data_IF_059737512714
#
_entry.id   IF_059737512714
#
_cell.length_a   1.000
_cell.length_b   1.000
_cell.length_c   1.000
_cell.angle_alpha   90.00
_cell.angle_beta   90.00
_cell.angle_gamma   90.00
#
_symmetry.space_group_name_H-M   'P 1'
#
loop_
_entity.id
_entity.type
_entity.pdbx_description
1 polymer ?
#
# COMPACT_ATOMS: atom_id res chain seq x y z
N UNK A 1 25.01 41.29 13.03
CA UNK A 1 24.25 40.99 11.74
C UNK A 1 25.09 39.23 11.34
N UNK A 2 25.11 38.46 11.63
CA UNK A 2 25.47 37.27 11.15
C UNK A 2 25.07 36.47 9.82
N UNK A 3 25.82 36.92 9.01
CA UNK A 3 24.96 36.14 7.34
C UNK A 3 25.44 34.48 7.43
N UNK A 4 24.33 33.83 7.14
CA UNK A 4 24.62 32.49 7.09
C UNK A 4 24.87 32.09 5.63
N UNK A 5 25.47 31.38 5.21
CA UNK A 5 26.14 30.89 4.13
C UNK A 5 24.78 30.05 3.67
N UNK A 6 24.26 29.40 2.35
CA UNK A 6 23.71 28.57 2.07
C UNK A 6 24.51 27.46 1.81
N UNK A 7 24.04 26.35 2.55
CA UNK A 7 24.42 24.89 2.26
C UNK A 7 23.41 24.06 0.96
N UNK A 8 24.20 23.96 -0.05
CA UNK A 8 23.91 23.33 -1.62
C UNK A 8 24.06 22.35 -1.15
N UNK A 9 22.55 21.56 -1.14
CA UNK A 9 22.39 20.06 -0.58
C UNK A 9 22.65 19.42 -2.44
N UNK A 10 22.99 18.85 -2.59
CA UNK A 10 23.07 18.14 -4.01
C UNK A 10 22.48 16.99 -4.20
N UNK A 11 21.24 16.51 -4.05
CA UNK A 11 20.55 15.38 -4.08
C UNK A 11 20.32 14.91 -5.51
N UNK A 12 21.43 14.15 -6.39
CA UNK A 12 20.81 13.77 -7.20
C UNK A 12 19.71 12.28 -6.83
N UNK A 13 18.75 12.49 -7.86
CA UNK A 13 17.57 11.68 -7.55
C UNK A 13 18.02 10.24 -9.15
N UNK A 14 18.04 9.03 -8.80
CA UNK A 14 17.90 8.13 -9.95
C UNK A 14 16.91 6.89 -9.37
N UNK A 15 16.23 6.52 -10.58
CA UNK A 15 14.50 5.61 -9.95
C UNK A 15 14.63 4.30 -10.25
N UNK A 16 13.74 3.75 -9.75
CA UNK A 16 13.14 2.35 -9.55
C UNK A 16 14.22 0.92 -8.81
N UNK A 17 12.94 0.06 -8.55
CA UNK A 17 11.93 -0.39 -8.50
C UNK A 17 12.00 -1.72 -7.68
N UNK A 18 10.67 -1.79 -6.69
CA UNK A 18 10.71 -3.12 -5.49
C UNK A 18 10.23 -4.28 -6.58
N UNK A 19 11.31 -5.36 -6.60
CA UNK A 19 10.64 -6.63 -6.88
C UNK A 19 9.56 -7.10 -6.20
N UNK A 20 8.34 -7.05 -6.23
CA UNK A 20 7.35 -7.79 -5.91
C UNK A 20 7.06 -8.95 -6.87
N UNK A 21 7.04 -10.17 -6.01
CA UNK A 21 6.95 -11.46 -6.53
C UNK A 21 5.48 -11.23 -6.86
N UNK A 22 4.86 -11.33 -8.36
CA UNK A 22 3.53 -11.13 -8.68
C UNK A 22 3.31 -12.18 -9.31
N UNK A 23 2.92 -13.50 -8.65
CA UNK A 23 2.61 -14.60 -9.83
C UNK A 23 1.30 -14.39 -10.16
N UNK A 24 1.01 -13.73 -11.23
CA UNK A 24 -0.37 -13.93 -11.72
C UNK A 24 -0.46 -14.49 -13.41
N UNK A 25 -0.84 -14.92 -13.12
CA UNK A 25 -1.90 -15.23 -15.10
C UNK A 25 -3.09 -15.78 -15.16
N UNK A 26 -4.19 -15.36 -14.92
CA UNK A 26 -5.63 -15.25 -15.81
C UNK A 26 -5.28 -14.86 -16.70
N UNK A 27 -5.03 -15.79 -18.04
CA UNK A 27 -5.69 -14.93 -19.78
C UNK A 27 -6.99 -15.43 -19.74
N UNK A 28 -8.56 -14.85 -20.70
CA UNK A 28 -8.84 -14.86 -21.09
C UNK A 28 -9.15 -14.37 -22.37
N UNK A 29 -8.82 -15.16 -23.43
CA UNK A 29 -9.37 -14.56 -24.89
C UNK A 29 -9.55 -15.10 -25.57
N UNK A 30 -11.04 -14.96 -26.20
CA UNK A 30 -11.69 -15.76 -27.47
C UNK A 30 -11.23 -15.20 -28.79
N UNK A 31 -11.19 -15.71 -29.84
CA UNK A 31 -11.45 -16.77 -30.57
C UNK A 31 -11.16 -17.09 -32.40
N UNK A 32 -11.60 -17.89 -32.34
CA UNK A 32 -11.14 -18.06 -33.95
C UNK A 32 -10.25 -19.40 -34.47
N UNK A 33 -10.08 -21.12 -34.12
CA UNK A 33 -10.45 -21.98 -35.41
C UNK A 33 -9.66 -21.93 -36.82
N UNK A 34 -7.81 -23.19 -37.18
CA UNK A 34 -8.63 -23.92 -38.24
C UNK A 34 -6.96 -24.53 -38.01
N UNK A 35 -7.13 -26.03 -37.34
CA UNK A 35 -7.08 -27.38 -38.00
C UNK A 35 -6.33 -27.22 -38.41
N UNK A 36 -5.39 -28.77 -38.24
CA UNK A 36 -4.73 -30.15 -39.04
C UNK A 36 -2.92 -29.88 -38.10
N UNK A 37 -2.72 -31.10 -37.55
CA UNK A 37 -2.15 -32.29 -37.62
C UNK A 37 -0.73 -32.14 -37.65
N UNK A 38 0.54 -32.91 -36.97
CA UNK A 38 0.73 -34.22 -37.16
C UNK A 38 1.77 -34.47 -35.60
N UNK A 39 1.69 -36.00 -35.83
CA UNK A 39 2.18 -36.20 -33.96
C UNK A 39 3.38 -36.89 -34.67
N UNK A 40 4.19 -37.31 -33.21
CA UNK A 40 5.26 -38.00 -33.02
C UNK A 40 6.45 -38.73 -33.37
N UNK A 41 7.46 -38.80 -33.54
CA UNK A 41 8.37 -39.58 -32.69
C UNK A 41 9.19 -40.61 -34.30
N UNK A 42 10.74 -41.01 -33.93
CA UNK A 42 11.69 -41.68 -33.81
C UNK A 42 12.58 -41.37 -33.07
N UNK A 43 12.79 -42.27 -32.20
CA UNK A 43 14.48 -42.59 -31.28
C UNK A 43 15.27 -42.93 -31.74
N UNK A 44 16.69 -42.53 -31.66
CA UNK A 44 17.56 -43.95 -31.63
C UNK A 44 19.14 -43.01 -31.71
N UNK A 45 20.04 -42.75 -30.30
CA UNK A 45 21.04 -43.79 -29.76
C UNK A 45 21.76 -43.00 -29.38
N UNK A 46 22.95 -43.66 -28.34
CA UNK A 46 23.13 -43.90 -27.00
C UNK A 46 24.82 -43.48 -27.08
N UNK A 47 25.82 -42.88 -26.18
CA UNK A 47 27.30 -42.98 -25.80
C UNK A 47 27.68 -41.56 -26.44
N UNK A 48 28.16 -40.60 -25.82
CA UNK A 48 29.52 -40.99 -24.42
C UNK A 48 30.09 -40.34 -23.69
N UNK A 49 30.69 -40.47 -22.68
CA UNK A 49 31.11 -39.64 -21.44
C UNK A 49 32.36 -39.24 -21.68
N UNK A 50 32.63 -37.93 -21.63
CA UNK A 50 33.50 -37.32 -21.59
C UNK A 50 33.54 -35.87 -21.16
N UNK A 51 34.60 -35.85 -20.03
CA UNK A 51 34.98 -34.41 -19.40
C UNK A 51 35.98 -33.57 -20.15
N UNK A 52 36.24 -32.12 -20.52
CA UNK A 52 37.37 -31.90 -19.82
C UNK A 52 37.38 -30.03 -19.20
N UNK A 53 37.93 -30.42 -17.77
CA UNK A 53 38.73 -29.64 -17.86
C UNK A 53 38.55 -27.63 -18.09
N UNK A 54 38.69 -27.29 -16.72
CA UNK A 54 38.27 -25.74 -16.38
C UNK A 54 39.33 -25.58 -17.23
N UNK A 55 39.54 -24.03 -18.48
CA UNK A 55 40.12 -23.32 -18.54
C UNK A 55 39.81 -22.08 -17.89
N UNK A 56 40.77 -21.12 -17.55
CA UNK A 56 40.74 -19.59 -16.24
C UNK A 56 39.96 -18.72 -17.65
N UNK A 57 38.70 -18.50 -17.26
CA UNK A 57 38.03 -17.54 -17.78
C UNK A 57 38.27 -15.93 -17.61
N UNK A 58 38.79 -15.05 -18.61
CA UNK A 58 38.88 -13.68 -18.28
C UNK A 58 38.48 -13.04 -17.45
N UNK A 59 38.89 -11.86 -17.10
CA UNK A 59 38.57 -10.97 -15.56
C UNK A 59 37.55 -9.88 -16.45
N UNK A 60 37.09 -9.94 -17.60
CA UNK A 60 35.51 -8.60 -18.03
C UNK A 60 34.35 -8.92 -18.24
N UNK A 61 34.15 -9.72 -17.28
CA UNK A 61 32.58 -9.61 -16.92
C UNK A 61 31.68 -9.61 -15.51
N UNK A 62 32.22 -8.52 -14.94
CA UNK A 62 31.68 -8.14 -13.29
C UNK A 62 29.80 -7.49 -14.04
N UNK A 63 29.53 -9.01 -13.40
CA UNK A 63 28.04 -8.92 -13.79
C UNK A 63 27.55 -7.74 -12.80
N UNK A 64 27.48 -6.64 -13.70
CA UNK A 64 26.31 -5.05 -13.30
C UNK A 64 25.08 -5.31 -12.14
N UNK A 65 25.42 -6.01 -11.02
CA UNK A 65 24.75 -6.51 -9.62
C UNK A 65 23.57 -5.22 -9.48
N UNK A 66 22.13 -5.41 -9.84
CA UNK A 66 21.19 -4.57 -8.93
C UNK A 66 21.19 -4.56 -8.12
N UNK A 67 22.11 -3.21 -7.41
CA UNK A 67 22.57 -2.72 -6.00
C UNK A 67 21.27 -1.71 -5.36
N UNK A 68 20.82 -2.40 -4.09
CA UNK A 68 20.18 -1.55 -3.45
C UNK A 68 20.69 -0.23 -2.62
N UNK A 69 19.95 0.70 -2.41
CA UNK A 69 20.35 2.08 -1.41
C UNK A 69 19.89 2.05 -0.43
N UNK A 70 20.94 1.56 0.57
CA UNK A 70 20.88 1.83 2.13
C UNK A 70 21.36 3.59 2.47
N UNK A 71 20.12 4.35 2.93
CA UNK A 71 20.48 5.84 3.69
C UNK A 71 21.46 4.93 5.26
N UNK A 72 22.73 5.39 5.06
CA UNK A 72 23.56 5.61 6.11
C UNK A 72 23.99 7.05 6.83
N UNK A 73 24.34 6.91 8.49
CA UNK A 73 25.19 7.84 8.62
C UNK A 73 26.64 8.50 8.46
N UNK A 74 27.14 9.66 9.00
CA UNK A 74 28.55 9.77 8.67
C UNK A 74 29.55 8.88 9.07
N UNK A 75 29.62 8.14 9.87
CA UNK A 75 30.35 6.77 10.11
C UNK A 75 29.72 5.77 9.30
N UNK A 76 28.65 5.58 8.12
CA UNK A 76 28.50 4.47 7.29
C UNK A 76 27.60 3.35 7.90
N UNK A 77 27.27 3.55 9.36
CA UNK A 77 26.43 3.02 9.72
C UNK A 77 25.10 3.02 9.28
N UNK A 78 24.40 1.96 8.81
CA UNK A 78 23.00 2.03 8.33
C UNK A 78 21.63 2.65 9.13
N UNK A 79 20.75 3.54 8.34
CA UNK A 79 20.28 4.35 9.14
C UNK A 79 18.52 3.37 9.23
N UNK A 80 18.02 3.36 10.34
CA UNK A 80 16.88 2.85 10.50
C UNK A 80 15.89 3.57 9.43
N UNK A 81 14.73 2.76 8.99
CA UNK A 81 13.38 3.17 7.84
C UNK A 81 12.16 3.80 8.67
N UNK A 82 12.25 3.50 9.69
CA UNK A 82 11.21 4.20 10.73
C UNK A 82 11.46 5.73 11.45
N UNK A 83 12.67 5.66 12.01
CA UNK A 83 12.90 6.93 12.98
C UNK A 83 14.23 7.23 12.83
N UNK A 84 14.88 6.73 11.53
CA UNK A 84 16.08 7.34 10.98
C UNK A 84 17.48 7.58 12.20
N UNK A 85 17.43 6.48 12.37
CA UNK A 85 18.25 6.58 14.07
C UNK A 85 19.73 5.06 13.26
N UNK A 86 21.05 5.72 13.84
CA UNK A 86 21.83 4.45 13.51
C UNK A 86 21.10 3.31 13.74
N UNK A 87 21.29 1.95 13.08
CA UNK A 87 20.84 0.45 13.86
C UNK A 87 22.44 0.28 14.25
N UNK A 88 22.12 -0.59 15.29
CA UNK A 88 23.37 -1.20 16.08
C UNK A 88 24.03 -2.25 15.11
N UNK A 89 24.92 -2.65 15.62
CA UNK A 89 25.82 -3.87 14.96
C UNK A 89 25.13 -4.94 15.32
N UNK A 90 24.18 -5.71 14.04
CA UNK A 90 23.71 -6.55 13.46
C UNK A 90 24.33 -6.83 12.15
N UNK A 91 24.39 -8.05 11.54
CA UNK A 91 25.01 -8.64 10.69
C UNK A 91 23.95 -7.74 9.43
N UNK A 92 25.23 -8.37 8.12
CA UNK A 92 24.24 -7.47 7.15
C UNK A 92 23.09 -6.92 6.62
N UNK A 93 22.01 -7.97 7.18
CA UNK A 93 20.59 -8.25 6.94
C UNK A 93 19.33 -7.50 7.61
N UNK A 94 20.13 -7.62 9.03
CA UNK A 94 19.42 -6.95 10.17
C UNK A 94 19.34 -5.65 10.62
N UNK A 95 19.57 -4.75 9.42
CA UNK A 95 20.26 -3.56 10.23
C UNK A 95 19.08 -2.52 9.18
N UNK A 96 17.95 -3.11 8.96
CA UNK A 96 17.19 -2.27 8.14
C UNK A 96 16.11 -1.30 9.64
N UNK A 97 16.07 -1.86 10.90
CA UNK A 97 15.37 -1.32 11.50
C UNK A 97 16.40 -1.49 13.09
N UNK A 98 16.06 -0.39 14.07
CA UNK A 98 16.76 -0.64 15.52
C UNK A 98 16.46 -1.29 16.78
N UNK A 99 15.16 -2.03 16.03
CA UNK A 99 14.11 -3.33 17.08
C UNK A 99 13.10 -3.42 16.10
N UNK A 100 12.34 -4.01 17.26
CA UNK A 100 10.49 -4.64 16.43
C UNK A 100 9.92 -3.48 16.46
N UNK A 101 9.91 -2.41 17.76
CA UNK A 101 8.92 -1.34 17.68
C UNK A 101 9.19 -0.10 16.28
N UNK A 102 10.17 -0.09 15.62
CA UNK A 102 10.48 0.54 14.56
C UNK A 102 10.28 -0.46 13.14
N UNK A 103 10.20 -1.43 13.04
CA UNK A 103 10.08 -2.40 12.13
C UNK A 103 8.24 -2.52 12.08
N UNK A 104 7.48 -2.85 13.58
CA UNK A 104 6.12 -2.81 13.28
C UNK A 104 5.32 -1.18 12.75
N UNK A 105 5.74 -0.13 13.30
CA UNK A 105 5.51 1.18 12.99
C UNK A 105 5.79 1.36 11.49
N UNK A 106 6.84 1.24 11.28
CA UNK A 106 7.35 1.13 9.41
C UNK A 106 6.11 0.07 8.90
N UNK A 107 6.04 -1.36 9.01
CA UNK A 107 4.77 -1.89 8.45
C UNK A 107 3.44 -1.68 8.37
N UNK A 108 3.34 -0.63 9.75
CA UNK A 108 1.48 0.49 9.83
C UNK A 108 1.76 1.13 8.71
N UNK A 109 2.82 1.74 8.75
CA UNK A 109 2.86 3.16 7.71
C UNK A 109 3.12 2.68 6.20
N UNK A 110 2.86 1.19 5.97
CA UNK A 110 3.60 1.14 4.40
C UNK A 110 2.68 -0.50 3.77
N UNK A 111 2.47 -0.92 4.53
CA UNK A 111 1.97 -2.06 4.38
C UNK A 111 0.38 -1.99 4.86
N UNK A 112 -0.91 -2.17 3.86
CA UNK A 112 -2.10 -1.98 4.17
C UNK A 112 -3.08 -3.38 4.76
N UNK A 113 -2.32 -4.04 4.43
CA UNK A 113 -2.64 -5.72 4.94
C UNK A 113 -2.18 -5.93 6.36
N UNK A 114 -0.98 -5.32 6.62
CA UNK A 114 -0.18 -5.53 8.01
C UNK A 114 -1.03 -4.69 8.86
N UNK A 115 -1.33 -3.39 8.33
CA UNK A 115 -2.21 -2.67 9.16
C UNK A 115 -3.93 -2.74 9.48
N UNK A 116 -4.63 -3.51 8.29
CA UNK A 116 -5.87 -3.98 8.39
C UNK A 116 -5.42 -5.27 9.65
N UNK A 117 -4.50 -5.97 9.41
CA UNK A 117 -4.55 -7.39 10.25
C UNK A 117 -4.47 -7.19 11.78
N UNK A 118 -3.32 -5.75 12.09
CA UNK A 118 -3.53 -5.09 13.50
C UNK A 118 -4.90 -4.50 14.06
N UNK A 119 -5.18 -4.01 13.73
CA UNK A 119 -6.45 -3.14 13.52
C UNK A 119 -7.88 -4.51 14.15
N UNK A 120 -7.43 -5.20 12.86
CA UNK A 120 -8.77 -6.14 13.51
C UNK A 120 -8.40 -7.39 14.59
N UNK A 121 -7.28 -7.18 14.58
CA UNK A 121 -7.03 -8.16 15.80
C UNK A 121 -7.55 -7.62 17.66
N UNK A 122 -7.16 -6.32 17.37
CA UNK A 122 -7.64 -4.97 18.52
C UNK A 122 -9.17 -5.25 18.58
N UNK A 123 -9.71 -4.64 17.26
CA UNK A 123 -11.37 -4.12 17.05
C UNK A 123 -12.31 -5.01 16.47
N UNK A 124 -11.59 -6.11 16.45
CA UNK A 124 -12.38 -7.66 16.27
C UNK A 124 -13.44 -7.42 15.03
N UNK A 125 -12.97 -6.27 14.17
CA UNK A 125 -13.97 -5.64 13.05
C UNK A 125 -15.39 -5.08 12.74
N UNK A 126 -15.03 -5.13 14.56
CA UNK A 126 -16.32 -4.00 15.11
C UNK A 126 -15.86 -2.22 14.38
N UNK A 127 -17.04 -1.75 13.81
CA UNK A 127 -17.16 -0.50 13.98
C UNK A 127 -17.45 0.69 14.66
N UNK A 128 -16.47 1.04 14.97
CA UNK A 128 -16.00 2.36 16.35
C UNK A 128 -16.88 3.57 16.30
N UNK A 129 -17.54 3.79 15.36
CA UNK A 129 -18.91 5.11 15.10
C UNK A 129 -20.01 4.31 15.72
N UNK A 130 -20.68 2.79 14.77
CA UNK A 130 -22.12 2.23 15.16
C UNK A 130 -22.17 1.18 16.19
N UNK A 131 -21.12 0.56 16.20
CA UNK A 131 -20.72 -0.94 17.12
C UNK A 131 -21.16 -2.24 15.87
N UNK A 132 -21.36 -1.96 15.31
CA UNK A 132 -21.95 -3.33 14.20
C UNK A 132 -20.49 -4.19 13.95
N UNK A 133 -20.89 -5.48 14.24
CA UNK A 133 -19.43 -6.21 13.37
C UNK A 133 -19.95 -6.53 12.47
N UNK A 134 -18.94 -5.51 11.46
CA UNK A 134 -19.09 -5.94 9.99
C UNK A 134 -18.16 -7.17 9.42
N UNK A 135 -16.86 -7.38 10.26
CA UNK A 135 -16.27 -8.71 9.83
C UNK A 135 -16.75 -9.99 9.81
N UNK A 136 -18.12 -10.13 11.17
CA UNK A 136 -18.30 -11.08 11.22
C UNK A 136 -19.65 -11.14 10.34
N UNK A 137 -19.98 -9.98 9.36
CA UNK A 137 -20.79 -10.21 8.48
C UNK A 137 -20.11 -10.62 7.23
N UNK A 138 -18.86 -10.14 7.17
CA UNK A 138 -18.41 -10.52 5.71
C UNK A 138 -18.08 -11.91 6.08
N UNK A 139 -17.68 -12.47 6.91
CA UNK A 139 -16.95 -14.03 7.37
C UNK A 139 -18.93 -15.13 6.86
N UNK A 140 -19.77 -14.56 7.26
CA UNK A 140 -21.24 -15.41 7.18
C UNK A 140 -21.49 -15.24 5.54
N UNK A 141 -21.24 -14.35 4.78
CA UNK A 141 -21.27 -13.67 3.44
C UNK A 141 -20.82 -14.31 2.39
N UNK A 142 -19.47 -14.24 3.13
CA UNK A 142 -17.78 -15.25 2.70
C UNK A 142 -18.25 -16.69 2.06
N UNK A 143 -18.35 -17.47 3.48
CA UNK A 143 -19.03 -18.95 3.45
C UNK A 143 -20.48 -19.56 2.56
N UNK A 144 -21.38 -18.37 2.79
CA UNK A 144 -22.63 -18.60 2.60
C UNK A 144 -22.54 -18.75 0.85
N UNK A 145 -23.54 -19.71 0.23
CA UNK A 145 -23.73 -20.17 -1.24
C UNK A 145 -24.03 -18.85 -2.02
N UNK A 146 -23.55 -18.64 -2.77
CA UNK A 146 -24.16 -17.18 -3.77
C UNK A 146 -25.33 -17.03 -4.04
N UNK A 147 -26.62 -17.97 -4.16
CA UNK A 147 -28.07 -17.78 -3.92
C UNK A 147 -28.26 -16.96 -2.61
N UNK A 148 -27.88 -17.31 -1.77
CA UNK A 148 -28.43 -16.39 -0.22
C UNK A 148 -27.91 -15.39 -0.22
N UNK A 149 -26.41 -14.69 -0.77
CA UNK A 149 -26.04 -13.50 -0.76
C UNK A 149 -26.94 -12.17 -0.50
N UNK A 150 -27.98 -12.06 -1.63
CA UNK A 150 -28.32 -11.18 -1.88
C UNK A 150 -29.06 -11.15 -0.69
N UNK A 151 -30.17 -11.98 -0.31
CA UNK A 151 -30.83 -11.79 0.49
C UNK A 151 -30.15 -11.39 2.21
N UNK A 152 -28.99 -12.20 2.08
CA UNK A 152 -28.08 -11.40 3.88
C UNK A 152 -27.68 -10.20 3.81
N UNK A 153 -27.43 -9.77 2.68
CA UNK A 153 -26.92 -8.03 1.57
C UNK A 153 -28.12 -7.00 2.34
N UNK A 154 -29.34 -7.38 2.06
CA UNK A 154 -30.46 -7.05 1.82
C UNK A 154 -31.09 -6.26 3.15
N UNK A 155 -31.20 -7.59 4.24
CA UNK A 155 -31.61 -7.03 5.01
C UNK A 155 -30.36 -6.58 6.47
N UNK A 156 -29.87 -5.87 6.20
CA UNK A 156 -28.75 -5.06 6.89
C UNK A 156 -28.42 -3.44 6.31
N UNK A 157 -27.53 -3.30 7.29
CA UNK A 157 -27.14 -1.53 6.77
C UNK A 157 -26.32 -1.71 5.62
N UNK A 158 -26.27 -2.80 4.88
CA UNK A 158 -25.15 -2.32 3.35
C UNK A 158 -26.43 -2.56 2.43
N UNK A 159 -27.30 -2.43 2.52
CA UNK A 159 -28.69 -2.58 1.62
C UNK A 159 -28.34 -1.06 1.05
N UNK A 160 -27.97 0.37 1.80
CA UNK A 160 -27.95 1.57 1.22
C UNK A 160 -26.66 1.88 0.14
N UNK A 161 -25.76 0.67 -0.04
CA UNK A 161 -25.17 0.86 -0.98
C UNK A 161 -25.32 0.94 -2.17
N UNK A 162 -24.54 1.40 -3.41
CA UNK A 162 -24.98 1.26 -5.08
C UNK A 162 -24.83 0.34 -5.37
N UNK A 163 -26.47 -0.47 -6.06
CA UNK A 163 -26.58 -1.71 -6.37
C UNK A 163 -24.92 -2.16 -7.37
N UNK A 164 -24.52 -1.44 -7.65
CA UNK A 164 -22.74 -2.21 -8.56
C UNK A 164 -22.37 -3.02 -7.27
N UNK A 165 -22.48 -2.35 -6.02
CA UNK A 165 -21.11 -2.84 -4.77
C UNK A 165 -22.04 -3.85 -4.56
N UNK A 166 -23.16 -3.61 -4.38
CA UNK A 166 -24.06 -4.73 -3.85
C UNK A 166 -23.90 -6.16 -4.76
N UNK A 167 -23.74 -5.49 -6.11
CA UNK A 167 -24.30 -6.83 -7.06
C UNK A 167 -22.59 -7.53 -7.21
N UNK A 168 -21.37 -6.95 -6.83
CA UNK A 168 -20.05 -7.23 -6.47
C UNK A 168 -19.66 -7.99 -5.18
N UNK A 169 -19.88 -7.70 -4.20
CA UNK A 169 -19.86 -8.61 -3.12
C UNK A 169 -21.10 -9.97 -3.17
N UNK A 170 -22.21 -9.55 -3.75
CA UNK A 170 -22.89 -11.36 -4.06
C UNK A 170 -21.70 -11.78 -4.63
N UNK A 171 -21.28 -11.60 -5.96
CA UNK A 171 -20.13 -12.47 -7.00
C UNK A 171 -19.02 -12.97 -6.02
N UNK A 172 -18.92 -11.80 -5.02
CA UNK A 172 -17.20 -12.21 -4.44
C UNK A 172 -17.04 -11.52 -3.77
N UNK A 173 -17.55 -11.67 -2.33
CA UNK A 173 -17.65 -10.68 -1.14
C UNK A 173 -15.66 -10.67 -0.80
N UNK A 174 -15.72 -9.71 -1.06
CA UNK A 174 -14.23 -9.28 0.01
C UNK A 174 -14.29 -8.45 1.33
N UNK A 175 -13.18 -8.71 2.01
CA UNK A 175 -13.24 -7.86 3.31
C UNK A 175 -13.46 -6.72 3.31
N UNK A 176 -12.63 -6.00 2.60
CA UNK A 176 -12.50 -4.50 2.38
C UNK A 176 -14.40 -3.84 2.14
N UNK A 177 -15.24 -4.68 1.14
CA UNK A 177 -16.64 -4.38 1.09
C UNK A 177 -17.24 -3.98 3.01
N UNK A 178 -17.11 -4.74 3.51
CA UNK A 178 -18.18 -4.46 4.61
C UNK A 178 -17.23 -3.60 5.84
N UNK A 179 -16.03 -3.34 5.70
CA UNK A 179 -15.04 -3.04 6.71
C UNK A 179 -13.72 -2.30 6.22
N UNK A 180 -13.02 -1.15 6.87
CA UNK A 180 -12.43 -0.40 6.16
C UNK A 180 -11.63 0.14 7.39
N UNK A 181 -10.36 0.56 7.65
CA UNK A 181 -9.45 1.17 8.73
C UNK A 181 -9.48 2.66 8.28
N UNK A 182 -9.67 3.12 9.30
CA UNK A 182 -9.92 4.97 8.87
C UNK A 182 -8.90 5.88 10.28
N UNK A 183 -8.70 6.97 10.01
CA UNK A 183 -8.02 7.68 10.83
C UNK A 183 -8.67 8.36 12.16
N UNK A 184 -8.44 8.48 12.96
CA UNK A 184 -9.27 8.89 14.26
C UNK A 184 -9.70 10.29 14.19
N UNK A 185 -8.20 10.91 14.22
CA UNK A 185 -7.57 11.62 13.44
C UNK A 185 -6.97 12.26 12.45
N UNK A 186 -7.60 13.03 11.08
CA UNK A 186 -7.32 12.80 10.08
C UNK A 186 -6.05 13.78 9.96
N UNK A 187 -5.70 13.21 8.62
CA UNK A 187 -4.06 13.18 7.65
C UNK A 187 -4.26 15.25 7.51
N UNK A 188 -5.35 15.73 7.24
CA UNK A 188 -4.88 17.39 6.93
C UNK A 188 -5.15 18.37 7.99
N UNK A 189 -5.69 17.66 9.24
CA UNK A 189 -5.88 17.95 10.39
C UNK A 189 -4.56 18.29 11.36
N UNK A 190 -3.50 17.55 10.87
CA UNK A 190 -2.30 17.21 11.48
C UNK A 190 -1.85 15.73 12.06
N UNK A 191 -3.07 14.83 11.39
CA UNK A 191 -2.91 13.43 11.94
C UNK A 191 -2.21 12.40 11.49
N UNK A 192 -0.68 13.24 10.95
CA UNK A 192 0.13 12.58 9.60
C UNK A 192 0.96 11.20 10.23
N UNK A 193 0.41 10.96 11.51
CA UNK A 193 1.43 9.47 11.76
C UNK A 193 0.40 8.46 11.67
N UNK A 194 0.40 7.55 10.57
CA UNK A 194 -0.31 5.79 10.72
C UNK A 194 0.12 5.20 12.27
N UNK A 195 0.25 5.74 13.31
CA UNK A 195 0.61 4.87 14.64
C UNK A 195 -0.93 4.40 14.34
N UNK A 196 -0.37 2.95 15.41
CA UNK A 196 -2.11 2.20 15.35
C UNK A 196 -2.78 2.79 16.07
N UNK A 197 -2.44 3.64 17.15
CA UNK A 197 -3.61 4.07 18.08
C UNK A 197 -4.13 5.24 17.41
N UNK A 198 -3.65 5.61 16.35
CA UNK A 198 -4.69 6.74 15.59
C UNK A 198 -5.35 6.18 14.23
N UNK A 199 -5.63 4.58 14.58
CA UNK A 199 -6.37 4.12 14.03
C UNK A 199 -7.73 3.46 13.63
N UNK A 200 -9.16 3.54 13.49
CA UNK A 200 -10.39 2.45 14.01
C UNK A 200 -10.79 1.58 12.90
N UNK A 201 -11.71 1.17 13.05
CA UNK A 201 -12.43 0.16 12.02
C UNK A 201 -13.47 1.06 11.66
N UNK A 202 -14.32 1.04 10.62
CA UNK A 202 -15.25 1.39 10.28
C UNK A 202 -16.20 0.56 9.70
N UNK A 203 -17.30 0.43 9.84
CA UNK A 203 -18.08 -0.01 8.36
C UNK A 203 -18.22 0.57 7.42
N UNK A 204 -19.05 -0.02 5.75
CA UNK A 204 -18.31 1.12 4.69
C UNK A 204 -19.24 1.96 4.41
N UNK A 205 -20.40 1.80 5.72
CA UNK A 205 -21.31 3.08 5.72
C UNK A 205 -20.90 4.04 6.11
N UNK A 206 -20.61 3.89 7.12
CA UNK A 206 -19.91 5.20 8.29
C UNK A 206 -18.60 5.70 7.68
N UNK A 207 -17.16 4.62 6.91
CA UNK A 207 -16.33 4.95 6.12
C UNK A 207 -17.11 6.30 4.83
N UNK A 208 -18.32 5.89 4.28
CA UNK A 208 -18.34 6.71 2.69
C UNK A 208 -18.99 8.17 3.39
N UNK A 209 -19.70 8.05 4.72
CA UNK A 209 -20.02 9.46 5.22
C UNK A 209 -19.05 10.54 5.73
N UNK A 210 -17.85 9.30 6.80
CA UNK A 210 -16.79 10.49 7.25
C UNK A 210 -15.92 11.12 5.61
N UNK A 211 -15.74 10.63 4.91
CA UNK A 211 -14.94 10.74 3.40
C UNK A 211 -15.43 11.88 2.90
N UNK A 212 -17.16 12.00 3.09
CA UNK A 212 -17.97 12.92 2.34
C UNK A 212 -17.71 13.69 3.11
N UNK A 213 -18.10 14.21 4.80
CA UNK A 213 -17.74 14.69 5.56
C UNK A 213 -16.22 15.84 5.22
N UNK A 214 -15.22 14.95 5.58
CA UNK A 214 -13.91 15.22 5.62
C UNK A 214 -13.52 15.98 4.06
N UNK A 215 -14.23 15.57 2.76
CA UNK A 215 -14.20 16.19 1.78
C UNK A 215 -14.81 17.54 1.63
N UNK A 216 -15.82 17.67 2.53
CA UNK A 216 -16.39 18.90 2.12
C UNK A 216 -15.33 19.97 3.11
N UNK A 217 -15.24 19.48 4.65
CA UNK A 217 -14.56 20.26 5.15
C UNK A 217 -13.08 20.76 4.67
N UNK A 218 -12.62 19.94 3.74
CA UNK A 218 -11.20 20.03 3.01
C UNK A 218 -11.39 21.02 1.89
N UNK A 219 -12.59 21.04 1.36
CA UNK A 219 -13.07 22.24 0.39
C UNK A 219 -13.24 23.61 0.91
N UNK A 220 -13.93 23.58 2.23
CA UNK A 220 -14.27 24.94 3.05
C UNK A 220 -13.26 25.17 3.40
N UNK A 221 -12.24 24.42 4.26
CA UNK A 221 -10.51 25.22 4.24
C UNK A 221 -9.81 25.80 2.87
N UNK A 222 -9.79 24.87 2.00
CA UNK A 222 -9.21 26.12 0.67
C UNK A 222 -10.05 26.91 0.59
N UNK A 223 -11.31 27.19 0.48
CA UNK A 223 -11.83 28.97 -0.20
C UNK A 223 -11.38 29.51 0.81
N UNK A 224 -11.52 29.07 2.68
CA UNK A 224 -11.26 29.71 3.74
C UNK A 224 -9.38 30.36 3.46
N UNK A 225 -8.49 29.90 2.96
CA UNK A 225 -6.62 29.97 2.53
C UNK A 225 -6.84 31.24 1.49
N UNK A 226 -8.05 30.66 0.63
CA UNK A 226 -8.20 31.41 -0.39
C UNK A 226 -8.40 32.51 -0.60
N UNK A 227 -10.11 32.77 0.23
CA UNK A 227 -10.27 34.18 0.67
C UNK A 227 -9.17 34.81 1.82
N UNK A 228 -8.60 34.45 2.85
CA UNK A 228 -7.47 34.77 3.55
C UNK A 228 -6.14 35.51 2.78
N UNK A 229 -5.67 34.94 1.96
CA UNK A 229 -4.82 35.08 1.03
C UNK A 229 -5.12 36.36 0.45
N UNK A 230 -6.29 36.12 -0.47
CA UNK A 230 -6.58 37.28 -0.82
C UNK A 230 -7.25 38.76 -0.19
N UNK A 231 -7.47 38.72 0.98
CA UNK A 231 -7.41 39.38 2.42
C UNK A 231 -6.15 40.28 2.41
N UNK A 232 -5.34 39.25 2.52
CA UNK A 232 -4.30 39.90 3.14
C UNK A 232 -3.16 40.23 2.02
N UNK A 233 -3.72 40.27 0.59
CA UNK A 233 -3.29 40.64 -0.17
C UNK A 233 -3.16 42.37 -1.02
N UNK A 234 -3.11 43.50 0.21
CA UNK A 234 -3.31 44.67 0.08
C UNK A 234 -2.80 45.77 -1.29
N UNK A 235 -1.37 44.63 -1.79
CA UNK A 235 -0.84 45.60 -2.38
C UNK A 235 -1.96 45.39 -4.40
N UNK A 236 -2.81 44.93 -4.38
CA UNK A 236 -3.68 45.00 -5.29
C UNK A 236 -4.86 46.29 -5.01
N UNK A 237 -4.80 46.88 -3.91
CA UNK A 237 -5.90 47.96 -3.46
C UNK A 237 -4.73 49.56 -3.85
N UNK A 238 -3.34 48.91 -3.94
CA UNK A 238 -2.60 50.33 -3.88
C UNK A 238 -2.28 50.31 -5.20
N UNK A 239 -2.29 49.94 -6.65
CA UNK A 239 -2.10 49.35 -7.94
C UNK A 239 -3.12 51.10 -8.11
N UNK A 240 -2.90 52.79 -8.47
CA UNK A 240 -3.50 53.42 -8.99
C UNK A 240 -2.67 54.09 -9.62
N UNK A 241 -3.17 54.63 -10.90
CA UNK A 241 -2.83 55.08 -12.67
C UNK A 241 -1.30 56.05 -11.87
#
# INVERSE_FOLDING_TARGET
>A
MRFLTPLSLNIKFQICDTGLHKQTSLSLSLSLSLSLSLSLSLSLHREEESSPRAQPRDPTNLLEGAGYLQAVDSEGKPLCLSCQRPCGEGGAWDTRFCGRTCQEEFQVRTSQAYMRARVLETEQGVCQHCGINAHQLFQHVRDAPAANRKEMLENTWLSQLSLKQLNEMIRNPVEGQFWQVDHIRPVFSGGGQCSLDNLQTLCTVCHRERTSQQAKERSQMRKGLAASKVASDITRFFIKK
#
